data_IF_447283854954
#
_entry.id   IF_447283854954
#
_cell.length_a   1.000
_cell.length_b   1.000
_cell.length_c   1.000
_cell.angle_alpha   90.00
_cell.angle_beta   90.00
_cell.angle_gamma   90.00
#
_symmetry.space_group_name_H-M   'P 1'
#
loop_
_entity.id
_entity.type
_entity.pdbx_description
1 polymer ?
#
# COMPACT_ATOMS: atom_id res chain seq x y z
N UNK A 1 -6.57 14.29 -28.31
CA UNK A 1 -6.32 13.17 -27.08
C UNK A 1 -8.24 13.75 -25.69
N UNK A 2 -8.43 12.68 -25.72
CA UNK A 2 -9.24 12.99 -24.69
C UNK A 2 -8.87 11.62 -23.37
N UNK A 3 -8.12 12.69 -22.57
CA UNK A 3 -8.04 12.15 -21.23
C UNK A 3 -9.12 11.26 -21.15
N UNK A 4 -8.65 10.06 -20.25
CA UNK A 4 -9.57 9.24 -19.82
C UNK A 4 -9.97 9.49 -17.76
N UNK A 5 -10.57 9.57 -18.14
CA UNK A 5 -11.21 10.33 -16.73
C UNK A 5 -10.77 9.14 -15.54
N UNK A 6 -9.63 9.82 -14.49
CA UNK A 6 -8.42 8.40 -13.66
C UNK A 6 -9.37 8.46 -12.26
N UNK A 7 -10.19 9.34 -12.42
CA UNK A 7 -11.13 9.50 -10.78
C UNK A 7 -11.97 7.92 -10.54
N UNK A 8 -12.17 7.30 -11.60
CA UNK A 8 -12.44 6.06 -11.40
C UNK A 8 -11.97 5.07 -10.93
N UNK A 9 -10.28 5.16 -11.26
CA UNK A 9 -9.23 4.31 -10.34
C UNK A 9 -8.69 4.71 -8.87
N UNK A 10 -9.09 6.12 -9.12
CA UNK A 10 -8.60 6.83 -7.54
C UNK A 10 -9.72 6.14 -6.62
N UNK A 11 -11.06 5.82 -7.11
CA UNK A 11 -12.08 5.51 -6.19
C UNK A 11 -12.25 3.81 -6.06
N UNK A 12 -11.63 3.25 -6.91
CA UNK A 12 -11.26 1.52 -7.05
C UNK A 12 -9.86 1.04 -6.01
N UNK A 13 -9.05 1.77 -6.07
CA UNK A 13 -7.73 1.84 -5.40
C UNK A 13 -8.04 2.49 -3.99
N UNK A 14 -9.29 3.15 -3.79
CA UNK A 14 -9.38 3.95 -2.43
C UNK A 14 -10.86 2.94 -1.13
N UNK A 15 -10.21 2.15 -0.30
CA UNK A 15 -11.20 1.03 0.14
C UNK A 15 -12.91 2.08 0.38
N UNK A 16 -12.86 2.96 1.14
CA UNK A 16 -13.57 3.19 1.50
C UNK A 16 -14.60 3.93 0.32
N UNK A 17 -14.24 4.40 -0.83
CA UNK A 17 -14.79 4.78 -2.04
C UNK A 17 -15.20 4.09 -2.98
N UNK A 18 -14.69 2.46 -2.73
CA UNK A 18 -14.94 1.58 -3.51
C UNK A 18 -16.45 1.14 -4.18
N UNK A 19 -17.35 1.06 -3.22
CA UNK A 19 -18.91 1.49 -3.07
C UNK A 19 -19.56 1.87 -3.70
N UNK A 20 -18.68 3.85 -4.02
CA UNK A 20 -18.97 4.53 -4.62
C UNK A 20 -19.17 4.50 -6.08
N UNK A 21 -18.03 3.38 -6.68
CA UNK A 21 -18.24 3.57 -8.05
C UNK A 21 -19.42 2.21 -8.36
N UNK A 22 -20.54 1.21 -7.41
CA UNK A 22 -21.04 0.78 -8.03
C UNK A 22 -23.02 1.30 -7.58
N UNK A 23 -22.80 2.49 -8.02
CA UNK A 23 -24.04 2.91 -7.77
C UNK A 23 -24.52 3.39 -9.44
N UNK A 24 -26.09 3.07 -9.39
CA UNK A 24 -26.69 2.32 -11.11
C UNK A 24 -26.10 3.88 -11.65
N UNK A 25 -26.36 5.39 -11.13
CA UNK A 25 -25.94 6.34 -11.89
C UNK A 25 -24.60 6.48 -12.35
N UNK A 26 -23.39 5.78 -11.33
CA UNK A 26 -22.15 6.05 -11.67
C UNK A 26 -21.47 4.77 -12.93
N UNK A 27 -22.16 3.74 -12.58
CA UNK A 27 -22.18 2.79 -13.76
C UNK A 27 -22.63 3.07 -14.73
N UNK A 28 -24.12 4.03 -15.16
CA UNK A 28 -24.24 4.75 -16.54
C UNK A 28 -23.53 5.68 -17.22
N UNK A 29 -22.83 6.19 -16.12
CA UNK A 29 -22.23 7.21 -16.76
C UNK A 29 -20.65 6.45 -17.23
N UNK A 30 -20.26 5.64 -16.58
CA UNK A 30 -18.90 4.69 -17.02
C UNK A 30 -19.55 4.26 -18.35
N UNK A 31 -20.26 3.42 -18.71
CA UNK A 31 -20.91 2.59 -19.73
C UNK A 31 -20.68 4.08 -20.73
N UNK A 32 -21.10 5.22 -20.89
CA UNK A 32 -21.26 5.97 -21.94
C UNK A 32 -19.51 6.30 -22.22
N UNK A 33 -18.73 6.24 -21.12
CA UNK A 33 -17.56 6.88 -21.81
C UNK A 33 -16.83 5.96 -22.79
N UNK A 34 -17.12 5.05 -23.31
CA UNK A 34 -16.56 4.11 -24.34
C UNK A 34 -15.68 4.98 -25.44
N UNK A 35 -15.96 5.67 -26.08
CA UNK A 35 -14.89 6.99 -26.61
C UNK A 35 -14.07 7.44 -26.20
N UNK A 36 -13.89 7.53 -24.85
CA UNK A 36 -12.58 8.31 -24.07
C UNK A 36 -11.53 7.07 -23.84
N UNK A 37 -11.79 5.86 -24.58
CA UNK A 37 -10.68 4.80 -24.48
C UNK A 37 -10.20 4.25 -26.31
N UNK A 38 -9.11 4.64 -26.23
CA UNK A 38 -8.46 4.20 -27.65
C UNK A 38 -8.36 2.63 -27.59
N UNK A 39 -8.58 1.94 -26.80
CA UNK A 39 -8.86 0.48 -26.55
C UNK A 39 -9.58 0.01 -25.70
N UNK A 40 -10.93 -0.70 -26.37
CA UNK A 40 -12.03 -0.93 -26.23
C UNK A 40 -11.73 -2.18 -24.99
N UNK A 41 -10.78 -2.71 -25.31
CA UNK A 41 -10.62 -3.92 -24.16
C UNK A 41 -10.62 -3.51 -22.89
N UNK A 42 -9.98 -1.94 -22.11
CA UNK A 42 -9.63 -1.46 -21.45
C UNK A 42 -10.70 -1.11 -20.94
N UNK A 43 -11.58 0.02 -21.71
CA UNK A 43 -12.95 0.13 -20.94
C UNK A 43 -14.16 -1.11 -20.84
N UNK A 44 -13.76 -2.45 -21.71
CA UNK A 44 -14.55 -3.58 -21.03
C UNK A 44 -14.25 -3.86 -20.07
N UNK A 45 -12.42 -4.06 -19.27
CA UNK A 45 -12.46 -4.03 -17.98
C UNK A 45 -12.45 -3.60 -16.97
N UNK A 46 -12.55 -2.14 -17.44
CA UNK A 46 -13.64 -1.44 -15.75
C UNK A 46 -14.55 -1.95 -16.26
N UNK A 47 -15.71 -1.98 -17.18
CA UNK A 47 -16.85 -1.91 -16.68
C UNK A 47 -17.36 -3.81 -16.30
N UNK A 48 -16.17 -4.72 -16.61
CA UNK A 48 -16.58 -5.81 -15.71
C UNK A 48 -16.04 -5.66 -14.11
N UNK A 49 -15.33 -4.66 -13.66
CA UNK A 49 -14.59 -4.91 -12.64
C UNK A 49 -16.29 -3.97 -12.01
N UNK A 50 -16.75 -2.90 -12.70
CA UNK A 50 -17.49 -2.34 -11.78
C UNK A 50 -18.73 -2.82 -11.82
N UNK A 51 -19.21 -3.90 -13.01
CA UNK A 51 -21.08 -4.63 -12.88
C UNK A 51 -20.69 -6.03 -12.04
N UNK A 52 -19.73 -6.44 -12.04
CA UNK A 52 -19.44 -7.80 -11.55
C UNK A 52 -18.95 -6.98 -9.97
N UNK A 53 -18.80 -5.66 -9.29
CA UNK A 53 -18.22 -5.39 -7.80
C UNK A 53 -16.98 -6.02 -7.55
N UNK A 54 -16.41 -6.37 -8.56
CA UNK A 54 -14.57 -6.47 -8.01
C UNK A 54 -13.77 -5.84 -7.04
N UNK A 55 -13.99 -4.88 -7.10
CA UNK A 55 -13.26 -3.70 -6.39
C UNK A 55 -12.63 -4.70 -5.43
N UNK A 56 -13.30 -4.63 -4.17
CA UNK A 56 -12.87 -5.13 -2.88
C UNK A 56 -11.78 -6.43 -3.38
N UNK A 57 -12.39 -7.43 -3.60
CA UNK A 57 -11.52 -8.16 -4.18
C UNK A 57 -10.11 -8.40 -5.05
N UNK A 58 -10.13 -6.95 -5.69
CA UNK A 58 -8.82 -6.52 -6.67
C UNK A 58 -7.92 -6.07 -5.39
N UNK A 59 -8.79 -5.36 -3.90
CA UNK A 59 -7.85 -4.84 -2.88
C UNK A 59 -7.20 -6.14 -2.61
N UNK A 60 -8.02 -6.88 -2.36
CA UNK A 60 -7.42 -8.10 -1.26
C UNK A 60 -5.88 -8.75 -2.43
N UNK A 61 -6.13 -8.74 -3.47
CA UNK A 61 -5.09 -9.54 -4.31
C UNK A 61 -3.66 -8.64 -4.59
N UNK A 62 -4.01 -7.12 -4.42
CA UNK A 62 -2.92 -6.21 -4.62
C UNK A 62 -1.88 -6.45 -3.13
N UNK A 63 -3.23 -6.61 -1.66
CA UNK A 63 -2.33 -6.33 -0.69
C UNK A 63 -1.21 -7.52 -0.95
N UNK A 64 -2.26 -8.73 -1.00
CA UNK A 64 -1.30 -10.25 -0.69
C UNK A 64 -0.26 -10.11 -1.67
N UNK A 65 -0.10 -9.29 -2.66
CA UNK A 65 0.98 -9.42 -3.40
C UNK A 65 1.86 -8.38 -3.08
N UNK A 66 1.48 -6.99 -2.45
CA UNK A 66 2.55 -6.62 -1.55
C UNK A 66 2.70 -6.97 -0.53
N UNK A 67 2.50 -8.06 0.05
CA UNK A 67 2.95 -8.72 1.60
C UNK A 67 3.75 -9.71 0.76
N UNK A 68 3.45 -10.20 -0.42
CA UNK A 68 4.66 -11.71 -0.92
C UNK A 68 6.26 -11.21 -1.20
N UNK A 69 5.56 -10.04 -2.34
CA UNK A 69 7.10 -8.97 -2.49
C UNK A 69 7.64 -8.84 -0.72
N UNK A 70 7.29 -8.31 0.07
CA UNK A 70 7.74 -7.86 1.44
C UNK A 70 8.45 -9.25 2.00
N UNK A 71 8.09 -10.21 1.78
CA UNK A 71 8.44 -11.35 2.33
C UNK A 71 9.28 -12.61 1.20
N UNK A 72 8.90 -12.54 0.51
CA UNK A 72 9.90 -12.89 -0.86
C UNK A 72 11.65 -12.23 -0.84
N UNK A 73 12.00 -13.00 -2.04
CA UNK A 73 13.42 -12.42 -2.12
C UNK A 73 13.80 -11.58 -2.98
N UNK A 74 14.92 -10.88 -2.30
CA UNK A 74 14.99 -9.79 -3.85
C UNK A 74 15.29 -10.50 -5.24
N UNK A 75 14.75 -9.65 -6.20
CA UNK A 75 14.75 -9.41 -7.53
C UNK A 75 13.34 -10.82 -7.93
N UNK A 76 12.86 -11.58 -6.76
CA UNK A 76 11.30 -11.75 -6.89
C UNK A 76 10.22 -11.57 -7.42
N UNK A 77 9.85 -11.69 -9.10
CA UNK A 77 8.34 -10.96 -9.15
C UNK A 77 7.33 -12.19 -8.37
N UNK A 78 5.92 -11.16 -8.36
CA UNK A 78 5.22 -11.84 -7.44
C UNK A 78 3.94 -11.86 -9.05
N UNK A 79 3.47 -12.78 -8.92
CA UNK A 79 1.90 -12.30 -10.19
C UNK A 79 0.95 -12.67 -9.66
N UNK A 80 -0.07 -11.75 -10.14
CA UNK A 80 -1.19 -10.97 -9.78
C UNK A 80 -2.01 -11.73 -10.56
N UNK A 81 -3.07 -12.63 -10.24
CA UNK A 81 -4.23 -13.39 -11.25
C UNK A 81 -5.01 -12.66 -10.82
N UNK A 82 -5.85 -12.27 -12.11
CA UNK A 82 -6.68 -10.86 -12.92
C UNK A 82 -8.06 -12.11 -13.50
N UNK A 83 -8.01 -13.42 -13.88
CA UNK A 83 -9.37 -13.65 -14.66
C UNK A 83 -10.75 -13.20 -14.29
N UNK A 84 -10.72 -13.23 -12.66
CA UNK A 84 -12.47 -12.30 -12.31
C UNK A 84 -12.63 -11.20 -13.71
N UNK A 85 -11.71 -10.28 -13.88
CA UNK A 85 -11.64 -9.26 -15.03
C UNK A 85 -12.33 -9.75 -16.38
N UNK A 86 -11.11 -10.31 -16.64
CA UNK A 86 -11.11 -11.41 -18.20
C UNK A 86 -9.66 -12.49 -17.84
N UNK A 87 -10.27 -13.44 -18.86
CA UNK A 87 -9.63 -14.48 -18.65
C UNK A 87 -8.08 -14.76 -19.24
N UNK A 88 -7.18 -15.73 -18.51
CA UNK A 88 -6.05 -15.37 -18.60
C UNK A 88 -5.42 -13.93 -18.38
N UNK A 89 -6.00 -12.98 -17.97
CA UNK A 89 -5.25 -11.76 -17.17
C UNK A 89 -4.46 -11.90 -15.95
N UNK A 90 -3.18 -11.05 -16.26
CA UNK A 90 -1.89 -11.30 -15.30
C UNK A 90 -1.87 -9.94 -14.82
N UNK A 91 -1.18 -9.56 -13.76
CA UNK A 91 -0.34 -8.40 -13.41
C UNK A 91 0.34 -8.72 -12.95
N UNK A 92 1.96 -8.02 -12.76
CA UNK A 92 3.20 -8.71 -11.94
C UNK A 92 3.34 -7.21 -10.67
N UNK A 93 4.39 -7.62 -10.16
CA UNK A 93 4.51 -6.81 -9.00
C UNK A 93 6.51 -7.50 -8.85
N UNK A 94 6.56 -6.44 -8.28
CA UNK A 94 8.50 -6.71 -8.14
C UNK A 94 8.66 -5.72 -7.09
N UNK A 95 10.02 -6.12 -6.49
CA UNK A 95 10.50 -4.96 -4.66
C UNK A 95 10.56 -4.14 -5.62
N UNK A 96 11.39 -3.47 -6.44
CA UNK A 96 11.51 -1.98 -7.31
C UNK A 96 10.60 -1.16 -7.66
N UNK A 97 9.40 -1.62 -8.29
CA UNK A 97 8.24 -1.47 -8.85
C UNK A 97 7.36 -0.82 -7.57
N UNK A 98 7.22 -1.82 -6.61
CA UNK A 98 6.71 -1.38 -4.99
C UNK A 98 7.28 -0.22 -4.17
N UNK A 99 8.59 -0.32 -4.36
CA UNK A 99 9.33 0.58 -3.80
C UNK A 99 9.38 2.16 -4.61
N UNK A 100 9.35 2.19 -5.46
CA UNK A 100 8.89 3.25 -6.45
C UNK A 100 7.68 4.15 -6.27
N UNK A 101 6.91 2.87 -6.39
CA UNK A 101 5.53 3.60 -6.25
C UNK A 101 5.07 4.19 -4.19
N UNK A 102 6.18 4.24 -3.73
CA UNK A 102 6.25 4.94 -2.54
C UNK A 102 7.01 5.56 -2.05
N UNK A 103 8.18 5.94 -2.79
CA UNK A 103 9.37 6.48 -2.75
C UNK A 103 8.98 7.82 -2.26
N UNK A 104 7.79 8.83 -2.45
CA UNK A 104 7.39 10.21 -2.00
C UNK A 104 7.19 9.90 -0.63
N UNK A 105 6.23 9.15 -0.01
CA UNK A 105 5.80 8.72 1.25
C UNK A 105 7.18 7.91 1.99
N UNK A 106 8.22 7.27 1.63
CA UNK A 106 9.04 7.30 2.08
C UNK A 106 9.70 8.38 2.95
N UNK A 107 10.21 9.17 2.08
CA UNK A 107 10.90 10.33 1.79
C UNK A 107 10.54 11.06 3.07
N UNK A 108 9.08 11.06 2.75
CA UNK A 108 8.14 12.05 3.72
C UNK A 108 8.36 11.17 5.72
N UNK A 109 8.43 10.07 5.58
CA UNK A 109 8.91 9.21 6.76
C UNK A 109 10.27 9.58 7.53
N UNK A 110 10.93 9.33 6.52
CA UNK A 110 12.32 9.86 7.30
C UNK A 110 12.66 10.70 8.07
N UNK A 111 11.88 12.09 6.79
CA UNK A 111 12.26 13.61 6.79
C UNK A 111 10.82 13.75 8.10
N UNK A 112 10.24 12.85 8.63
CA UNK A 112 9.58 13.15 9.80
C UNK A 112 10.13 12.29 11.24
N UNK A 113 10.95 11.45 11.02
CA UNK A 113 11.61 10.72 11.78
C UNK A 113 12.77 11.59 12.33
N UNK A 114 13.76 12.33 11.91
CA UNK A 114 14.89 13.16 11.59
C UNK A 114 14.08 14.51 12.05
N UNK A 115 13.18 14.97 11.81
CA UNK A 115 12.54 16.16 12.67
C UNK A 115 11.91 16.21 13.73
N UNK A 116 11.54 14.79 14.07
CA UNK A 116 11.24 14.66 15.85
C UNK A 116 12.39 14.53 16.32
N UNK A 117 13.42 13.70 16.19
CA UNK A 117 14.27 13.43 16.49
C UNK A 117 15.12 15.06 17.32
N UNK A 118 15.36 16.04 15.83
CA UNK A 118 15.89 17.58 16.03
C UNK A 118 14.68 18.44 17.20
N UNK A 119 13.28 18.27 17.15
CA UNK A 119 12.29 18.96 17.96
C UNK A 119 12.61 18.35 19.04
N UNK A 120 12.88 17.60 19.63
CA UNK A 120 13.42 16.69 20.52
C UNK A 120 15.03 17.23 21.53
N UNK A 121 15.21 18.06 20.58
CA UNK A 121 16.77 18.33 20.75
C UNK A 121 18.11 17.57 21.37
N UNK A 122 17.99 16.19 20.92
CA UNK A 122 18.37 15.32 20.55
C UNK A 122 18.95 14.79 19.12
N UNK A 123 20.25 14.69 19.26
CA UNK A 123 21.29 14.56 17.63
C UNK A 123 21.18 12.89 17.43
N UNK A 124 21.19 12.95 16.09
CA UNK A 124 20.56 11.66 15.53
C UNK A 124 21.32 10.70 15.49
N UNK A 125 23.12 10.71 16.37
CA UNK A 125 23.77 9.73 16.46
C UNK A 125 23.18 9.39 18.18
N UNK A 126 22.63 9.98 18.72
CA UNK A 126 22.10 9.79 20.16
C UNK A 126 21.25 8.68 20.20
N UNK A 127 20.24 8.46 19.06
CA UNK A 127 19.19 7.78 19.12
C UNK A 127 19.97 6.06 19.05
N UNK A 128 19.26 5.73 20.22
CA UNK A 128 19.66 4.47 20.71
C UNK A 128 19.09 3.05 19.78
N UNK A 129 17.90 3.36 19.34
CA UNK A 129 17.10 2.30 18.68
C UNK A 129 15.83 2.77 17.37
N UNK A 130 15.83 2.29 16.95
CA UNK A 130 14.32 2.61 15.83
C UNK A 130 13.49 1.30 15.82
N UNK A 131 12.37 1.40 16.30
CA UNK A 131 11.38 0.46 16.83
C UNK A 131 10.89 1.07 15.25
N UNK A 132 10.63 -0.64 14.29
CA UNK A 132 9.74 -1.10 13.28
C UNK A 132 8.19 -1.42 13.43
N UNK A 133 7.58 -1.31 13.51
CA UNK A 133 6.22 -1.62 13.28
C UNK A 133 5.00 -1.53 12.11
N UNK A 134 4.49 -2.67 11.78
CA UNK A 134 2.92 -2.27 11.06
C UNK A 134 3.84 -3.23 9.53
N UNK A 135 2.89 -3.77 9.20
CA UNK A 135 3.29 -4.86 7.78
C UNK A 135 4.21 -4.29 6.88
N UNK A 136 3.57 -2.78 6.71
CA UNK A 136 4.60 -2.18 5.39
C UNK A 136 6.53 -2.12 5.98
N UNK A 137 6.59 -2.42 7.01
CA UNK A 137 8.64 -2.28 7.40
C UNK A 137 8.89 -3.94 7.46
N UNK A 138 8.35 -4.39 6.35
CA UNK A 138 8.82 -5.72 6.04
C UNK A 138 9.64 -5.61 5.14
N UNK A 139 9.58 -4.90 3.92
CA UNK A 139 10.10 -4.31 2.81
C UNK A 139 11.48 -4.05 3.49
N UNK A 140 12.54 -4.77 3.42
CA UNK A 140 13.93 -4.60 4.05
C UNK A 140 14.54 -3.41 3.38
N UNK A 141 14.45 -3.10 2.13
CA UNK A 141 14.80 -1.47 1.80
C UNK A 141 14.24 -0.37 2.52
N UNK A 142 12.57 -0.49 2.99
CA UNK A 142 12.42 0.43 3.32
C UNK A 142 13.07 0.53 5.23
N UNK A 143 13.03 -0.55 5.28
CA UNK A 143 13.61 -0.31 7.30
C UNK A 143 14.72 0.08 6.87
N UNK A 144 15.76 -0.50 6.37
CA UNK A 144 17.11 0.22 5.81
C UNK A 144 17.18 1.89 5.78
N UNK A 145 16.20 2.56 5.08
CA UNK A 145 16.20 3.61 4.70
C UNK A 145 15.32 4.83 5.91
N UNK A 146 14.94 4.18 6.37
CA UNK A 146 13.95 4.99 7.76
C UNK A 146 14.80 4.92 8.63
N UNK A 147 16.18 3.76 8.73
CA UNK A 147 17.24 4.07 9.56
C UNK A 147 18.17 4.62 9.36
N UNK A 148 18.27 4.93 8.45
CA UNK A 148 19.21 5.45 7.76
C UNK A 148 20.15 6.46 8.42
N UNK A 149 19.25 7.80 8.82
CA UNK A 149 19.43 8.88 9.37
C UNK A 149 20.67 8.41 10.87
N UNK A 150 19.79 7.63 11.35
CA UNK A 150 20.27 7.39 12.66
C UNK A 150 21.62 6.32 12.86
N UNK A 151 22.42 6.69 12.92
CA UNK A 151 23.96 6.18 12.64
C UNK A 151 24.22 4.65 13.27
N UNK A 152 24.14 5.26 14.68
CA UNK A 152 24.18 4.28 16.17
C UNK A 152 23.12 3.85 16.75
N UNK A 153 21.63 3.71 15.59
CA UNK A 153 20.64 3.06 16.26
C UNK A 153 20.61 1.64 16.18
N UNK A 154 20.14 0.75 17.12
CA UNK A 154 20.02 -0.70 16.26
C UNK A 154 18.45 -0.69 15.84
N UNK A 155 18.01 -1.31 14.46
CA UNK A 155 16.85 -1.51 13.96
C UNK A 155 16.06 -2.74 15.03
N UNK A 156 15.73 -2.10 15.59
CA UNK A 156 14.47 -2.82 16.39
C UNK A 156 13.12 -3.50 15.78
N UNK A 157 13.06 -5.11 15.10
CA UNK A 157 12.00 -5.54 14.62
C UNK A 157 11.16 -6.08 15.69
N UNK A 158 9.83 -5.38 16.01
CA UNK A 158 9.08 -5.84 16.96
C UNK A 158 7.88 -7.32 15.71
N UNK A 159 6.42 -7.74 16.61
CA UNK A 159 5.41 -8.52 15.70
C UNK A 159 5.19 -7.40 14.94
N UNK A 160 5.21 -7.65 13.59
CA UNK A 160 4.55 -6.34 12.99
C UNK A 160 2.62 -6.39 13.04
N UNK A 161 2.61 -6.90 13.75
CA UNK A 161 0.70 -7.36 13.87
C UNK A 161 0.37 -6.60 15.12
N UNK A 162 0.83 -7.19 16.04
CA UNK A 162 0.40 -7.73 17.50
C UNK A 162 1.41 -6.34 18.47
N UNK A 163 2.41 -5.62 17.84
CA UNK A 163 2.89 -4.46 18.62
C UNK A 163 1.68 -3.78 19.41
N UNK A 164 0.85 -3.36 19.44
CA UNK A 164 -0.49 -2.58 19.78
C UNK A 164 -1.46 -3.69 20.72
N UNK A 165 -1.66 -4.40 20.29
CA UNK A 165 -2.54 -5.30 21.57
C UNK A 165 -1.21 -5.75 22.44
N UNK A 166 -0.04 -6.07 22.31
CA UNK A 166 0.85 -6.18 23.40
C UNK A 166 1.02 -4.87 24.03
N UNK A 167 1.55 -3.84 23.93
CA UNK A 167 1.29 -2.38 24.35
C UNK A 167 -0.29 -2.45 25.18
N UNK A 168 -1.54 -2.71 24.88
CA UNK A 168 -2.38 -2.49 25.41
C UNK A 168 -2.74 -3.64 26.33
N UNK A 169 -2.02 -4.81 26.07
CA UNK A 169 -2.02 -5.64 27.60
C UNK A 169 -1.12 -5.24 28.51
N UNK A 170 -0.02 -4.98 28.33
CA UNK A 170 0.66 -4.92 29.30
C UNK A 170 0.34 -3.22 30.16
N UNK A 171 -0.22 -2.30 29.67
CA UNK A 171 -0.75 -1.14 29.99
C UNK A 171 -2.16 -1.50 30.79
N UNK A 172 -2.93 -2.48 30.05
CA UNK A 172 -3.73 -2.94 30.86
C UNK A 172 -3.39 -3.66 32.52
N UNK A 173 -2.59 -4.17 32.49
CA UNK A 173 -1.86 -5.00 33.82
C UNK A 173 -1.13 -3.70 34.39
N UNK A 174 -0.72 -2.82 34.51
CA UNK A 174 -0.35 -1.80 35.07
C UNK A 174 -1.67 -1.15 35.63
N UNK A 175 -2.72 -0.48 34.76
CA UNK A 175 -3.71 -0.20 35.63
C UNK A 175 -4.83 -0.83 36.30
N UNK A 176 -4.76 -2.17 35.92
CA UNK A 176 -5.79 -2.99 36.91
C UNK A 176 -5.26 -4.18 37.63
N UNK A 177 -4.23 -3.88 37.46
CA UNK A 177 -3.27 -5.29 38.61
C UNK A 177 -2.98 -4.39 40.17
#
# INVERSE_FOLDING_TARGET
>A
EREVPSKVYFDLATWHLINTVYTPPRVMELRRKRSFYADARLHARLLAIVEHRLGHGLMARAEAAKIAVADGREGEVVSIELDAIEDGLQATLAEPQALGAIEADLERIVQAGVETVRRAGVKPEAVEAVYLTGGSTGLAPLATRIAAPFTRARTVRGDRLASVAQGLGLHAQRVFA
#
